data_IF_250475700110
#
_entry.id   IF_250475700110
#
_cell.length_a   1.000
_cell.length_b   1.000
_cell.length_c   1.000
_cell.angle_alpha   90.00
_cell.angle_beta   90.00
_cell.angle_gamma   90.00
#
_symmetry.space_group_name_H-M   'P 1'
#
loop_
_entity.id
_entity.type
_entity.pdbx_description
1 polymer ?
#
# COMPACT_ATOMS: atom_id res chain seq x y z
N UNK A 1 -17.01 1.04 -16.40
CA UNK A 1 -16.36 -0.35 -15.80
C UNK A 1 -15.09 -0.23 -14.67
N UNK A 2 -15.32 -0.45 -13.69
CA UNK A 2 -13.86 -0.41 -12.88
C UNK A 2 -12.92 -1.56 -13.03
N UNK A 3 -11.90 -1.63 -12.42
CA UNK A 3 -11.00 -2.81 -12.51
C UNK A 3 -10.29 -3.08 -11.49
N UNK A 4 -10.02 -4.50 -11.24
CA UNK A 4 -9.44 -4.43 -9.63
C UNK A 4 -8.00 -5.24 -9.99
N UNK A 5 -6.92 -4.78 -9.13
CA UNK A 5 -5.86 -5.52 -9.55
C UNK A 5 -5.49 -6.14 -8.14
N UNK A 6 -4.85 -6.82 -8.52
CA UNK A 6 -4.60 -8.20 -7.54
C UNK A 6 -2.73 -8.40 -7.51
N UNK A 7 -2.38 -8.28 -6.44
CA UNK A 7 -0.99 -9.02 -6.16
C UNK A 7 -0.48 -9.95 -4.83
N UNK A 8 0.41 -10.35 -5.44
CA UNK A 8 0.77 -10.96 -4.06
C UNK A 8 2.23 -11.22 -3.90
N UNK A 9 2.84 -11.12 -2.62
CA UNK A 9 4.34 -11.00 -2.47
C UNK A 9 4.31 -11.82 -2.01
N UNK A 10 5.52 -12.15 -1.62
CA UNK A 10 6.20 -13.64 -0.47
C UNK A 10 7.59 -12.66 -0.01
N UNK A 11 8.08 -12.51 1.29
CA UNK A 11 8.70 -11.74 2.07
C UNK A 11 9.00 -12.59 3.07
N UNK A 12 10.63 -13.14 3.35
CA UNK A 12 11.40 -13.98 4.29
C UNK A 12 11.62 -12.80 5.77
N UNK A 13 10.25 -12.49 6.46
CA UNK A 13 10.05 -12.12 7.79
C UNK A 13 9.09 -12.74 8.28
N UNK A 14 9.31 -12.20 9.61
CA UNK A 14 8.07 -12.38 10.59
C UNK A 14 6.67 -11.91 10.11
N UNK A 15 5.37 -11.70 10.22
CA UNK A 15 4.11 -11.22 10.56
C UNK A 15 3.96 -9.42 10.93
N UNK A 16 4.69 -9.73 12.33
CA UNK A 16 4.72 -8.49 13.03
C UNK A 16 6.26 -7.38 12.21
N UNK A 17 6.68 -7.56 11.92
CA UNK A 17 8.06 -6.90 11.08
C UNK A 17 7.10 -6.71 10.30
N UNK A 18 6.31 -6.86 9.54
CA UNK A 18 5.98 -6.97 7.96
C UNK A 18 4.67 -5.86 8.50
N UNK A 19 3.97 -6.33 9.22
CA UNK A 19 2.82 -5.55 9.84
C UNK A 19 3.62 -3.89 10.22
N UNK A 20 4.44 -4.09 10.87
CA UNK A 20 5.53 -2.70 11.38
C UNK A 20 5.80 -1.65 10.04
N UNK A 21 6.04 -2.55 8.74
CA UNK A 21 6.61 -1.75 7.54
C UNK A 21 5.15 -1.21 7.12
N UNK A 22 4.20 -1.77 7.28
CA UNK A 22 2.68 -0.98 6.48
C UNK A 22 2.59 -0.15 7.40
N UNK A 23 2.31 -0.26 8.81
CA UNK A 23 2.09 0.86 9.76
C UNK A 23 2.78 2.09 10.21
N UNK A 24 3.80 1.81 10.27
CA UNK A 24 4.97 2.60 10.88
C UNK A 24 5.26 3.67 9.72
N UNK A 25 4.75 5.51 9.84
CA UNK A 25 5.35 6.82 8.90
C UNK A 25 6.16 6.41 8.39
N UNK A 26 7.18 6.11 9.17
CA UNK A 26 8.47 6.62 8.63
C UNK A 26 8.94 4.95 7.85
N UNK A 27 8.76 4.24 8.12
CA UNK A 27 9.35 2.98 7.32
C UNK A 27 8.63 3.08 5.72
N UNK A 28 6.93 3.18 6.10
CA UNK A 28 6.12 2.98 4.62
C UNK A 28 6.73 4.22 4.11
N UNK A 29 7.12 5.60 4.60
CA UNK A 29 7.86 6.42 3.36
C UNK A 29 9.26 5.77 2.69
N UNK A 30 9.37 5.14 3.32
CA UNK A 30 10.94 4.37 2.54
C UNK A 30 10.14 3.56 1.27
N UNK A 31 9.64 2.80 1.71
CA UNK A 31 8.81 2.37 0.44
C UNK A 31 7.41 2.48 -0.67
N UNK A 32 7.11 3.24 -0.05
CA UNK A 32 5.90 3.99 -0.84
C UNK A 32 5.81 5.51 -0.88
N UNK A 33 5.96 6.12 0.28
CA UNK A 33 5.88 7.65 -0.20
C UNK A 33 5.91 8.24 1.32
N UNK A 34 6.44 9.62 1.37
CA UNK A 34 6.44 10.52 2.18
C UNK A 34 4.80 10.43 3.04
N UNK A 35 4.54 10.21 4.43
CA UNK A 35 3.04 10.21 4.49
C UNK A 35 2.97 10.91 5.80
N UNK A 36 1.78 10.80 6.71
CA UNK A 36 1.57 11.42 8.02
C UNK A 36 0.44 10.25 8.46
N UNK A 37 0.74 8.70 8.15
CA UNK A 37 -0.27 8.01 8.52
C UNK A 37 0.09 7.34 10.16
N UNK A 38 -1.36 7.29 10.79
CA UNK A 38 -1.60 6.65 11.87
C UNK A 38 -2.63 5.02 11.84
N UNK A 39 -2.10 3.99 11.90
CA UNK A 39 -3.31 3.28 12.31
C UNK A 39 -4.46 2.84 13.07
N UNK A 40 -5.35 4.13 12.96
CA UNK A 40 -6.46 4.75 13.62
C UNK A 40 -7.48 4.54 12.62
N UNK A 41 -8.55 4.02 12.61
CA UNK A 41 -9.74 3.98 11.76
C UNK A 41 -10.27 5.24 11.45
N UNK A 42 -10.39 6.01 10.70
CA UNK A 42 -10.64 7.31 10.10
C UNK A 42 -9.72 8.57 10.23
N UNK A 43 -8.73 8.05 10.65
CA UNK A 43 -7.82 8.86 10.55
C UNK A 43 -7.33 9.41 8.47
N UNK A 44 -7.61 10.61 8.86
CA UNK A 44 -7.41 11.25 7.08
C UNK A 44 -5.70 11.68 7.06
N UNK A 45 -5.38 10.78 5.94
CA UNK A 45 -4.00 11.22 5.69
C UNK A 45 -3.41 11.56 4.38
N UNK A 46 -2.17 12.08 3.93
CA UNK A 46 -1.80 11.64 2.78
C UNK A 46 -0.31 11.34 2.22
N UNK A 47 -0.24 10.26 1.52
CA UNK A 47 1.17 10.34 0.92
C UNK A 47 1.15 11.63 -0.06
N UNK A 48 2.46 11.88 -0.26
CA UNK A 48 3.23 12.71 -1.17
C UNK A 48 4.47 12.82 -1.49
N UNK A 49 4.29 12.93 -2.49
CA UNK A 49 5.70 12.73 -4.00
C UNK A 49 5.70 13.98 -5.10
N UNK A 50 6.93 14.01 -5.57
CA UNK A 50 7.47 14.67 -6.45
C UNK A 50 6.43 15.38 -7.15
N UNK A 51 5.55 16.66 -7.23
CA UNK A 51 4.71 16.75 -8.50
C UNK A 51 5.10 16.16 -10.01
N UNK A 52 4.57 15.45 -10.99
CA UNK A 52 4.95 15.22 -12.09
C UNK A 52 4.10 15.09 -12.87
N UNK A 53 4.09 15.67 -14.23
CA UNK A 53 3.02 16.42 -15.43
C UNK A 53 2.03 17.09 -14.88
N UNK A 54 1.00 16.77 -14.85
CA UNK A 54 -0.21 17.03 -14.42
C UNK A 54 -0.84 16.95 -12.65
N UNK A 55 0.32 16.17 -12.68
CA UNK A 55 -0.64 15.54 -10.62
C UNK A 55 0.43 16.27 -9.96
N UNK A 56 -0.28 16.93 -9.08
CA UNK A 56 0.60 17.55 -7.79
C UNK A 56 0.74 16.95 -6.74
N UNK A 57 1.18 15.11 -6.86
CA UNK A 57 1.84 14.49 -5.92
C UNK A 57 1.68 14.35 -4.79
N UNK A 58 0.28 14.22 -5.18
CA UNK A 58 -0.59 14.08 -3.47
C UNK A 58 -1.66 13.04 -3.65
N UNK A 59 -1.44 12.09 -2.70
CA UNK A 59 -2.90 11.11 -2.58
C UNK A 59 -3.70 10.98 -1.25
N UNK A 60 -4.84 11.54 -1.33
CA UNK A 60 -5.32 11.66 -0.01
C UNK A 60 -6.41 10.40 0.16
N UNK A 61 -5.95 10.08 1.34
CA UNK A 61 -6.55 8.71 1.95
C UNK A 61 -7.26 8.68 3.42
N UNK A 62 -7.75 7.61 3.73
CA UNK A 62 -8.64 7.33 5.10
C UNK A 62 -8.47 5.71 5.37
N UNK A 63 -8.11 5.82 6.61
CA UNK A 63 -7.58 4.51 7.32
C UNK A 63 -9.40 4.24 7.13
N UNK A 64 -9.65 2.66 6.52
CA UNK A 64 -10.94 1.84 7.13
C UNK A 64 -11.28 0.66 7.25
N UNK A 65 -9.77 0.05 7.87
CA UNK A 65 -10.03 -1.33 8.15
C UNK A 65 -8.37 -1.25 8.79
N UNK A 66 -8.27 -1.23 10.47
CA UNK A 66 -6.97 -1.85 11.01
C UNK A 66 -7.24 -3.53 11.65
N UNK A 67 -7.01 -4.18 11.61
CA UNK A 67 -7.10 -5.74 11.78
C UNK A 67 -5.59 -6.18 11.98
N UNK A 68 -4.96 -5.95 13.18
CA UNK A 68 -3.15 -6.18 13.15
C UNK A 68 -3.31 -7.53 13.71
N UNK A 69 -2.58 -8.58 13.05
CA UNK A 69 -1.40 -7.70 11.86
C UNK A 69 -1.83 -8.72 10.71
N UNK A 70 -3.59 -8.73 9.67
CA UNK A 70 -3.51 -9.33 8.88
C UNK A 70 -4.33 -8.53 8.45
N UNK A 71 -4.84 -7.52 8.64
CA UNK A 71 -5.47 -6.79 7.50
C UNK A 71 -5.66 -5.17 7.81
N UNK A 72 -5.11 -4.35 6.33
CA UNK A 72 -5.16 -2.84 6.35
C UNK A 72 -5.77 -2.71 4.90
N UNK A 73 -6.69 -1.22 5.22
CA UNK A 73 -7.31 -1.26 4.35
C UNK A 73 -7.37 0.69 4.51
N UNK A 74 -7.37 1.46 3.63
CA UNK A 74 -7.14 2.39 3.05
C UNK A 74 -7.83 2.93 1.88
N UNK A 75 -8.23 4.42 1.98
CA UNK A 75 -8.24 4.86 -0.02
C UNK A 75 -7.36 5.52 -0.45
N UNK A 76 -7.24 5.66 -1.55
CA UNK A 76 -5.97 5.80 -2.40
C UNK A 76 -6.80 6.91 -3.49
N UNK A 77 -6.80 8.07 -3.33
CA UNK A 77 -7.63 8.81 -3.84
C UNK A 77 -6.75 10.02 -4.74
N UNK A 78 -6.46 10.25 -6.23
CA UNK A 78 -5.49 11.13 -6.51
C UNK A 78 -6.09 11.37 -7.60
N UNK A 79 -5.83 12.26 -8.38
CA UNK A 79 -6.04 13.11 -10.33
C UNK A 79 -7.62 13.06 -10.39
N UNK A 80 -8.36 12.90 -9.00
CA UNK A 80 -10.27 12.67 -9.13
C UNK A 80 -11.00 11.34 -9.61
N UNK A 81 -9.64 10.34 -9.10
CA UNK A 81 -9.53 8.70 -8.77
C UNK A 81 -10.17 8.05 -7.47
N UNK A 82 -10.95 7.87 -7.26
CA UNK A 82 -11.22 7.26 -5.85
C UNK A 82 -10.92 5.51 -5.73
N UNK A 83 -9.97 4.98 -5.61
CA UNK A 83 -9.59 4.06 -5.40
C UNK A 83 -9.61 3.22 -4.18
N UNK A 84 -9.77 2.13 -3.30
CA UNK A 84 -9.16 1.57 -1.95
C UNK A 84 -8.17 0.38 -2.51
N UNK A 85 -7.10 1.11 -1.56
CA UNK A 85 -6.01 -0.36 -1.20
C UNK A 85 -6.58 -1.10 0.18
N UNK A 86 -6.37 -2.74 -0.06
CA UNK A 86 -6.46 -3.30 0.83
C UNK A 86 -5.31 -4.85 1.04
N UNK A 87 -4.70 -4.85 2.07
CA UNK A 87 -3.08 -5.43 2.43
C UNK A 87 -3.84 -6.33 2.91
N UNK A 88 -3.73 -7.89 2.67
CA UNK A 88 -3.96 -9.00 3.74
C UNK A 88 -2.25 -9.56 4.03
N UNK A 89 -2.55 -9.86 5.62
CA UNK A 89 -1.24 -10.32 5.86
C UNK A 89 -1.50 -11.99 5.99
N UNK A 90 -0.90 -12.61 5.32
CA UNK A 90 -0.79 -14.04 5.87
C UNK A 90 0.43 -15.39 5.95
N UNK A 91 0.28 -15.31 7.45
CA UNK A 91 2.00 -16.03 7.80
C UNK A 91 1.98 -17.48 7.35
N UNK A 92 3.00 -17.72 7.13
CA UNK A 92 3.07 -19.33 5.85
C UNK A 92 4.12 -20.34 6.61
N UNK A 93 4.16 -19.90 8.23
CA UNK A 93 5.24 -20.47 8.65
C UNK A 93 6.97 -20.63 8.29
N UNK A 94 7.70 -21.01 8.98
CA UNK A 94 9.38 -20.97 8.27
C UNK A 94 9.67 -19.83 7.76
N UNK A 95 9.05 -18.59 8.54
CA UNK A 95 9.70 -17.55 8.64
C UNK A 95 9.18 -16.51 7.07
N UNK A 96 8.32 -16.95 6.44
CA UNK A 96 7.75 -16.36 5.62
C UNK A 96 6.02 -15.97 5.63
N UNK A 97 6.16 -14.81 5.13
CA UNK A 97 4.43 -14.02 4.74
C UNK A 97 4.66 -13.63 3.66
N UNK A 98 2.80 -13.97 3.25
CA UNK A 98 2.88 -13.63 2.68
C UNK A 98 1.80 -12.10 2.38
N UNK A 99 2.14 -11.39 1.29
CA UNK A 99 1.14 -9.99 1.17
C UNK A 99 0.45 -9.89 0.17
N UNK A 100 -0.84 -9.73 0.00
CA UNK A 100 -1.55 -9.83 -0.34
C UNK A 100 -2.30 -8.18 -1.19
N UNK A 101 -2.49 -7.60 -2.12
CA UNK A 101 -2.84 -6.54 -2.24
C UNK A 101 -4.07 -6.33 -3.23
N UNK A 102 -4.99 -5.57 -3.13
CA UNK A 102 -6.09 -5.22 -3.90
C UNK A 102 -6.53 -3.98 -3.54
N UNK A 103 -6.45 -3.74 -5.04
CA UNK A 103 -6.69 -2.57 -5.57
C UNK A 103 -7.83 -2.15 -6.11
N UNK A 104 -8.77 -1.25 -5.30
CA UNK A 104 -10.19 -1.39 -6.53
C UNK A 104 -10.51 -0.47 -7.08
N UNK A 105 -11.61 0.00 -7.93
CA UNK A 105 -12.29 1.40 -8.43
C UNK A 105 -11.35 1.98 -9.41
N UNK A 106 -10.27 1.27 -10.20
CA UNK A 106 -9.31 1.79 -11.50
C UNK A 106 -10.09 2.16 -12.42
N UNK A 107 -10.11 3.15 -12.84
CA UNK A 107 -10.91 3.39 -14.11
C UNK A 107 -10.85 3.22 -15.45
N UNK A 108 -9.31 2.81 -16.04
CA UNK A 108 -9.34 1.85 -16.96
C UNK A 108 -8.09 1.13 -16.86
N UNK A 109 -7.82 0.61 -18.14
CA UNK A 109 -7.04 -0.27 -18.37
C UNK A 109 -5.48 0.11 -18.59
N UNK A 110 -5.13 0.99 -18.23
CA UNK A 110 -3.52 2.04 -18.79
C UNK A 110 -3.40 2.53 -17.35
N UNK A 111 -4.49 2.62 -16.59
CA UNK A 111 -4.43 2.85 -14.92
C UNK A 111 -3.94 1.40 -14.32
N UNK A 112 -4.85 1.12 -14.51
CA UNK A 112 -4.41 -0.84 -13.91
C UNK A 112 -2.71 -1.23 -13.98
N UNK A 113 -2.61 -0.94 -15.85
CA UNK A 113 -1.03 -1.54 -16.00
C UNK A 113 -0.35 -0.63 -15.39
N UNK A 114 -0.39 0.98 -15.13
CA UNK A 114 0.55 1.56 -14.01
C UNK A 114 0.61 1.40 -12.62
N UNK A 115 -0.46 1.17 -11.93
CA UNK A 115 -0.41 0.89 -10.95
C UNK A 115 0.48 -0.45 -10.48
N UNK A 116 -0.56 -1.45 -11.30
CA UNK A 116 0.62 -3.08 -11.51
C UNK A 116 2.24 -2.50 -11.59
N UNK A 117 2.71 -1.65 -12.12
CA UNK A 117 4.16 -1.43 -12.28
C UNK A 117 4.89 -0.81 -11.20
N UNK A 118 3.87 0.04 -10.81
CA UNK A 118 4.35 0.90 -9.64
C UNK A 118 4.72 0.03 -7.61
N UNK A 119 2.98 -0.66 -8.16
CA UNK A 119 3.56 -1.47 -6.84
C UNK A 119 4.33 -2.84 -7.01
N UNK A 120 4.43 -2.99 -7.91
CA UNK A 120 5.94 -3.86 -7.97
C UNK A 120 6.78 -3.38 -7.75
N UNK A 121 7.02 -2.27 -7.96
CA UNK A 121 8.63 -1.39 -7.84
C UNK A 121 8.57 -0.99 -6.33
N UNK A 122 7.58 -0.70 -6.06
CA UNK A 122 7.48 -0.70 -4.11
C UNK A 122 7.40 -2.02 -3.15
N UNK A 123 6.84 -2.74 -3.93
CA UNK A 123 7.18 -4.32 -3.47
C UNK A 123 8.80 -4.71 -3.02
N UNK A 124 9.58 -4.09 -3.66
CA UNK A 124 11.24 -4.48 -4.10
C UNK A 124 11.68 -3.99 -3.36
N UNK A 125 11.55 -2.55 -2.97
CA UNK A 125 11.83 -1.53 -1.73
C UNK A 125 11.42 -1.95 -0.98
N UNK A 126 10.39 -2.67 -0.56
CA UNK A 126 9.77 -2.86 0.62
C UNK A 126 10.48 -3.96 1.32
N UNK A 127 11.15 -5.19 0.08
CA UNK A 127 12.03 -6.41 0.76
C UNK A 127 12.86 -5.57 1.74
N UNK A 128 13.87 -4.88 0.98
CA UNK A 128 15.18 -3.77 1.54
C UNK A 128 14.73 -2.91 2.93
N UNK A 129 13.84 -2.60 2.96
CA UNK A 129 13.20 -2.22 4.31
C UNK A 129 12.77 -3.40 5.23
N UNK A 130 12.83 -4.26 5.02
CA UNK A 130 12.41 -5.77 5.53
C UNK A 130 13.77 -6.00 5.83
N UNK A 131 14.98 -5.78 4.84
CA UNK A 131 16.19 -6.51 5.51
C UNK A 131 17.22 -5.51 6.57
N UNK A 132 16.63 -4.51 6.84
CA UNK A 132 16.93 -3.56 7.70
C UNK A 132 17.41 -3.75 9.66
#
# INVERSE_FOLDING_TARGET
MSFTLSLDFQYTTSIEKLWSALTDSSKLAKWVMENDFKPVVGHRFQFRAQPIGGWDGIIESEVLIVDEPHKLSYTWNSAGQENTVTWTLKDLGDGKVNLHLEQTGISNAQANEGAKYGWMRMGGELEKVLEQ
#
